data_IF_598713807590
#
_entry.id   IF_598713807590
#
_cell.length_a   1.000
_cell.length_b   1.000
_cell.length_c   1.000
_cell.angle_alpha   90.00
_cell.angle_beta   90.00
_cell.angle_gamma   90.00
#
_symmetry.space_group_name_H-M   'P 1'
#
loop_
_entity.id
_entity.type
_entity.pdbx_description
1 polymer ?
#
# COMPACT_ATOMS: atom_id res chain seq x y z
N UNK A 1 -21.18 -0.83 0.09
CA UNK A 1 -20.36 -1.67 0.42
C UNK A 1 -20.75 -2.54 1.65
N UNK A 2 -21.57 -3.78 2.04
CA UNK A 2 -22.39 -3.83 3.10
C UNK A 2 -20.95 -4.42 4.28
N UNK A 3 -20.64 -4.30 5.65
CA UNK A 3 -19.48 -4.41 6.31
C UNK A 3 -20.09 -5.48 7.64
N UNK A 4 -19.30 -6.89 7.01
CA UNK A 4 -20.19 -8.34 8.32
C UNK A 4 -19.03 -8.31 9.17
N UNK A 5 -19.23 -8.04 10.51
CA UNK A 5 -18.04 -8.55 11.96
C UNK A 5 -18.23 -9.66 11.27
N UNK A 6 -16.85 -10.60 11.81
CA UNK A 6 -16.78 -12.10 11.80
C UNK A 6 -17.33 -12.46 13.06
N UNK A 7 -17.59 -11.96 14.09
CA UNK A 7 -17.97 -12.06 15.46
C UNK A 7 -20.07 -12.49 15.01
N UNK A 8 -20.51 -12.03 14.02
CA UNK A 8 -21.89 -12.72 13.86
C UNK A 8 -21.89 -13.54 12.33
N UNK A 9 -20.50 -14.42 12.52
CA UNK A 9 -20.60 -15.74 11.85
C UNK A 9 -20.04 -16.74 12.24
N UNK A 10 -20.79 -17.66 11.92
CA UNK A 10 -20.46 -18.93 12.73
C UNK A 10 -18.96 -19.38 12.72
N UNK A 11 -18.71 -20.20 14.00
CA UNK A 11 -17.19 -20.37 13.88
C UNK A 11 -16.65 -21.59 13.13
N UNK A 12 -17.22 -22.11 12.28
CA UNK A 12 -16.79 -22.57 11.11
C UNK A 12 -16.58 -21.94 10.17
N UNK A 13 -16.97 -21.28 10.03
CA UNK A 13 -16.29 -19.67 8.75
C UNK A 13 -15.69 -19.02 9.18
N UNK A 14 -15.37 -18.51 10.59
CA UNK A 14 -13.84 -17.86 11.09
C UNK A 14 -13.35 -18.58 11.16
N UNK A 15 -13.05 -19.75 11.26
CA UNK A 15 -11.60 -20.71 11.07
C UNK A 15 -11.19 -20.77 9.57
N UNK A 16 -12.23 -20.71 8.57
CA UNK A 16 -11.87 -20.95 7.07
C UNK A 16 -11.44 -19.66 6.78
N UNK A 17 -12.15 -18.29 7.23
CA UNK A 17 -11.47 -17.11 6.69
C UNK A 17 -10.09 -17.13 7.05
N UNK A 18 -9.39 -17.34 8.76
CA UNK A 18 -8.56 -17.58 9.42
C UNK A 18 -7.17 -17.89 8.33
N UNK A 19 -7.97 -19.76 7.80
CA UNK A 19 -6.91 -20.20 7.25
C UNK A 19 -6.46 -19.90 5.86
N UNK A 20 -7.84 -19.03 5.09
CA UNK A 20 -7.49 -18.23 4.02
C UNK A 20 -6.19 -17.50 4.08
N UNK A 21 -6.47 -16.78 5.04
CA UNK A 21 -5.80 -15.59 5.84
C UNK A 21 -4.33 -15.57 6.21
N UNK A 22 -3.95 -16.85 6.59
CA UNK A 22 -3.01 -17.70 7.07
C UNK A 22 -1.84 -17.75 5.77
N UNK A 23 -2.82 -18.44 4.79
CA UNK A 23 -2.22 -18.94 3.59
C UNK A 23 -2.14 -18.85 2.72
N UNK A 24 -2.59 -17.63 2.29
CA UNK A 24 -2.98 -16.48 1.37
C UNK A 24 -3.41 -17.15 -0.11
N UNK A 25 -4.17 -18.70 0.33
CA UNK A 25 -4.85 -19.41 -0.72
C UNK A 25 -6.16 -19.19 -0.90
N UNK A 26 -6.71 -18.65 -1.99
CA UNK A 26 -7.77 -18.34 -2.08
C UNK A 26 -9.30 -20.03 -1.95
N UNK A 27 -10.36 -19.71 -1.92
CA UNK A 27 -10.77 -21.38 -1.74
C UNK A 27 -12.11 -20.98 -2.36
N UNK A 28 -12.60 -21.76 -3.13
CA UNK A 28 -14.04 -21.82 -3.86
C UNK A 28 -14.94 -22.60 -3.04
N UNK A 29 -15.77 -22.06 -2.61
CA UNK A 29 -17.13 -22.89 -2.13
C UNK A 29 -18.20 -22.97 -2.92
N UNK A 30 -18.63 -24.31 -2.81
CA UNK A 30 -19.71 -25.15 -4.34
C UNK A 30 -20.92 -25.24 -3.26
N UNK A 31 -21.75 -25.13 -3.88
CA UNK A 31 -23.09 -25.75 -4.00
C UNK A 31 -23.33 -26.50 -5.24
N UNK A 32 -23.81 -27.91 -5.02
CA UNK A 32 -24.40 -29.08 -5.19
C UNK A 32 -22.94 -29.13 -6.96
N UNK A 33 -22.11 -28.82 -6.32
CA UNK A 33 -21.39 -28.92 -7.56
C UNK A 33 -20.67 -27.77 -8.22
N UNK A 34 -21.60 -26.90 -8.46
CA UNK A 34 -21.25 -25.21 -9.15
C UNK A 34 -20.71 -24.63 -8.05
N UNK A 35 -19.97 -23.65 -8.61
CA UNK A 35 -18.96 -22.98 -7.59
C UNK A 35 -20.26 -21.23 -7.53
N UNK A 36 -20.47 -21.72 -5.96
CA UNK A 36 -20.97 -20.42 -5.51
C UNK A 36 -20.60 -19.18 -5.31
N UNK A 37 -18.94 -19.25 -4.62
CA UNK A 37 -18.24 -18.09 -4.53
C UNK A 37 -16.88 -18.24 -4.19
N UNK A 38 -16.10 -17.17 -4.81
CA UNK A 38 -14.76 -17.84 -4.64
C UNK A 38 -13.94 -16.37 -3.26
N UNK A 39 -13.67 -16.48 -2.27
CA UNK A 39 -13.11 -16.28 -1.35
C UNK A 39 -11.37 -15.99 -1.44
N UNK A 40 -10.75 -15.00 -1.88
CA UNK A 40 -9.70 -14.37 -2.05
C UNK A 40 -9.50 -13.81 -0.50
N UNK A 41 -8.12 -14.25 0.12
CA UNK A 41 -7.48 -13.24 1.12
C UNK A 41 -7.71 -11.58 0.76
N UNK A 42 -7.67 -10.96 1.90
CA UNK A 42 -7.79 -9.32 1.87
C UNK A 42 -6.36 -9.09 1.43
N UNK A 43 -6.00 -8.55 0.67
CA UNK A 43 -4.35 -8.25 0.62
C UNK A 43 -4.42 -6.57 1.25
N UNK A 44 -3.62 -6.19 2.75
CA UNK A 44 -3.63 -4.85 2.63
C UNK A 44 -3.11 -3.77 1.54
N UNK A 45 -4.53 -3.14 1.71
CA UNK A 45 -3.50 -1.55 -0.23
C UNK A 45 -2.42 -1.37 0.30
N UNK A 46 -1.30 -1.28 -0.60
CA UNK A 46 -0.07 -0.59 -0.21
C UNK A 46 -0.43 0.22 0.58
N UNK A 47 0.24 0.83 1.17
CA UNK A 47 -0.19 1.86 1.77
C UNK A 47 1.07 3.20 1.33
N UNK A 48 0.78 3.70 0.34
CA UNK A 48 1.50 4.49 -0.72
C UNK A 48 2.46 5.24 0.38
N UNK A 49 4.05 5.42 0.44
CA UNK A 49 4.88 5.74 1.11
C UNK A 49 4.41 7.67 0.83
N UNK A 50 4.78 8.31 1.70
CA UNK A 50 3.99 9.55 2.47
C UNK A 50 5.17 10.44 1.57
N UNK A 51 6.27 10.26 1.28
CA UNK A 51 7.33 10.89 0.14
C UNK A 51 7.73 9.78 -0.84
N UNK A 52 8.47 10.36 -2.15
CA UNK A 52 9.72 9.23 -2.86
C UNK A 52 8.79 9.22 -4.02
N UNK A 53 7.44 10.02 -4.46
CA UNK A 53 6.88 10.18 -5.39
C UNK A 53 8.05 10.06 -6.89
N UNK A 54 9.04 10.89 -6.67
CA UNK A 54 10.20 11.16 -7.53
C UNK A 54 11.72 10.23 -7.01
N UNK A 55 11.35 9.33 -6.45
CA UNK A 55 12.42 8.94 -5.98
C UNK A 55 13.01 8.35 -7.56
N UNK A 56 14.41 8.51 -7.84
CA UNK A 56 15.13 8.40 -8.92
C UNK A 56 15.02 8.85 -10.04
N UNK A 57 14.03 9.89 -10.14
CA UNK A 57 13.94 11.23 -11.58
C UNK A 57 15.28 12.49 -11.20
N UNK A 58 15.89 12.28 -10.11
CA UNK A 58 17.02 13.40 -10.06
C UNK A 58 18.37 13.04 -10.66
N UNK A 59 18.84 13.75 -11.43
CA UNK A 59 20.20 13.75 -11.65
C UNK A 59 21.15 14.61 -10.91
N UNK A 60 22.63 14.77 -10.82
CA UNK A 60 23.34 15.17 -9.64
C UNK A 60 24.23 15.76 -11.00
N UNK A 61 24.03 17.25 -11.29
CA UNK A 61 24.71 18.31 -12.61
C UNK A 61 25.99 18.16 -12.01
N UNK A 62 26.29 18.11 -10.75
CA UNK A 62 27.50 19.17 -10.16
C UNK A 62 27.67 19.78 -8.93
N UNK A 63 28.70 20.23 -8.59
CA UNK A 63 28.87 20.94 -7.21
C UNK A 63 28.75 22.32 -6.74
N UNK A 64 27.93 23.15 -6.16
CA UNK A 64 27.26 24.42 -5.84
C UNK A 64 28.77 25.39 -5.22
N UNK A 65 29.78 25.56 -6.26
CA UNK A 65 30.80 26.19 -6.22
C UNK A 65 30.93 27.59 -5.67
N UNK A 66 29.93 28.64 -6.12
CA UNK A 66 29.24 30.18 -5.73
C UNK A 66 27.89 29.90 -6.02
N UNK A 67 27.58 31.15 -5.36
CA UNK A 67 26.09 32.01 -5.37
C UNK A 67 25.96 32.25 -6.30
N UNK A 68 24.52 31.74 -6.85
CA UNK A 68 24.23 32.42 -8.66
C UNK A 68 24.08 34.34 -8.97
N UNK A 69 24.05 34.64 -7.41
CA UNK A 69 23.93 36.09 -7.92
C UNK A 69 25.40 36.58 -7.31
N UNK A 70 26.17 37.59 -7.56
CA UNK A 70 27.29 38.33 -6.75
C UNK A 70 27.26 38.73 -5.44
N UNK A 71 27.93 38.35 -4.61
CA UNK A 71 28.28 38.81 -3.13
C UNK A 71 27.80 40.05 -2.70
N UNK A 72 28.26 40.79 -3.61
CA UNK A 72 28.16 42.51 -3.28
C UNK A 72 26.31 43.34 -3.25
N UNK A 73 25.91 42.38 -4.27
CA UNK A 73 24.14 42.43 -4.10
C UNK A 73 23.52 41.48 -2.75
N UNK A 74 24.30 41.66 -1.82
CA UNK A 74 23.97 40.76 -0.32
C UNK A 74 23.57 42.04 0.65
N UNK A 75 22.09 42.40 1.17
CA UNK A 75 22.27 43.44 2.06
C UNK A 75 23.25 42.98 3.19
N UNK A 76 23.20 41.38 3.42
CA UNK A 76 23.80 41.15 5.00
C UNK A 76 25.30 41.55 4.44
N UNK A 77 26.07 41.80 3.49
CA UNK A 77 27.49 41.90 3.19
C UNK A 77 27.33 43.75 3.08
N UNK A 78 26.52 44.07 3.62
CA UNK A 78 26.44 45.75 2.90
C UNK A 78 27.52 46.34 4.63
#
# INVERSE_FOLDING_TARGET
MEHIATSELPETLQQIFAEIQRTKTPVTVTHDGEPLVIIYPATPQPQRPAFGAMKGSGEILGDVIAPVIPAATWEALQ
#
